data_IF_850698487057
#
_entry.id   IF_850698487057
#
_cell.length_a   1.000
_cell.length_b   1.000
_cell.length_c   1.000
_cell.angle_alpha   90.00
_cell.angle_beta   90.00
_cell.angle_gamma   90.00
#
_symmetry.space_group_name_H-M   'P 1'
#
loop_
_entity.id
_entity.type
_entity.pdbx_description
1 polymer ?
#
# COMPACT_ATOMS: atom_id res chain seq x y z
N UNK A 1 -16.51 35.42 -25.69
CA UNK A 1 -15.29 35.86 -24.54
C UNK A 1 -14.11 34.53 -24.66
N UNK A 2 -12.48 35.36 -24.15
CA UNK A 2 -11.69 35.00 -24.40
C UNK A 2 -11.23 33.62 -23.97
N UNK A 3 -10.67 32.57 -24.58
CA UNK A 3 -10.07 31.08 -23.88
C UNK A 3 -8.98 31.32 -23.39
N UNK A 4 -8.82 31.47 -22.19
CA UNK A 4 -8.16 31.45 -21.03
C UNK A 4 -8.53 30.77 -19.49
N UNK A 5 -8.42 29.68 -19.00
CA UNK A 5 -6.87 29.18 -18.23
C UNK A 5 -7.13 28.11 -18.09
N UNK A 6 -7.07 26.63 -19.07
CA UNK A 6 -6.56 25.63 -18.57
C UNK A 6 -5.32 25.00 -19.23
N UNK A 7 -4.44 26.09 -19.08
CA UNK A 7 -3.12 25.38 -19.41
C UNK A 7 -1.88 25.93 -18.48
N UNK A 8 -1.56 24.78 -17.97
CA UNK A 8 -0.46 25.38 -16.60
C UNK A 8 0.85 25.90 -17.46
N UNK A 9 0.58 25.90 -18.87
CA UNK A 9 1.86 26.27 -19.61
C UNK A 9 2.37 27.66 -19.81
N UNK A 10 1.16 28.98 -19.10
CA UNK A 10 1.31 29.97 -19.75
C UNK A 10 2.63 30.81 -18.19
N UNK A 11 1.82 30.53 -17.49
CA UNK A 11 1.97 31.27 -15.61
C UNK A 11 3.41 30.34 -15.16
N UNK A 12 3.82 29.14 -15.38
CA UNK A 12 5.33 27.96 -15.03
C UNK A 12 5.65 28.35 -16.36
N UNK A 13 5.60 28.09 -17.42
CA UNK A 13 6.73 27.91 -18.23
C UNK A 13 7.39 29.50 -18.61
N UNK A 14 7.05 30.35 -17.85
CA UNK A 14 7.65 32.05 -18.48
C UNK A 14 8.34 32.88 -17.41
N UNK A 15 8.78 32.56 -16.55
CA UNK A 15 9.58 33.04 -15.07
C UNK A 15 10.57 32.19 -14.38
N UNK A 16 10.73 30.77 -14.70
CA UNK A 16 10.36 30.06 -13.56
C UNK A 16 11.61 28.76 -13.51
N UNK A 17 12.74 29.03 -14.45
CA UNK A 17 13.47 27.91 -14.84
C UNK A 17 14.80 28.79 -14.96
N UNK A 18 15.35 30.06 -14.58
CA UNK A 18 16.42 30.57 -14.52
C UNK A 18 17.55 29.82 -13.74
N UNK A 19 17.79 29.06 -13.83
CA UNK A 19 19.08 28.43 -13.85
C UNK A 19 19.90 27.68 -14.92
N UNK A 20 20.82 28.90 -15.52
CA UNK A 20 21.61 28.08 -16.33
C UNK A 20 22.32 26.79 -16.25
N UNK A 21 21.96 26.53 -15.51
CA UNK A 21 22.97 24.67 -14.80
C UNK A 21 22.45 24.10 -16.16
N UNK A 22 23.53 23.50 -16.76
CA UNK A 22 23.30 22.60 -17.72
C UNK A 22 23.12 20.71 -17.15
N UNK A 23 22.92 21.12 -16.14
CA UNK A 23 23.28 19.18 -15.37
C UNK A 23 21.64 19.98 -15.42
N UNK A 24 20.71 20.32 -14.73
CA UNK A 24 19.43 20.27 -14.22
C UNK A 24 18.71 20.23 -15.73
N UNK A 25 19.19 21.25 -16.40
CA UNK A 25 18.42 20.99 -17.79
C UNK A 25 18.56 19.63 -19.02
N UNK A 26 19.68 18.92 -18.22
CA UNK A 26 20.19 17.95 -19.01
C UNK A 26 19.08 16.87 -18.27
N UNK A 27 19.20 16.73 -16.69
CA UNK A 27 18.09 16.10 -15.89
C UNK A 27 16.94 15.96 -16.38
N UNK A 28 16.35 17.15 -16.67
CA UNK A 28 14.57 17.46 -16.65
C UNK A 28 14.46 17.03 -18.03
N UNK A 29 15.11 16.78 -19.32
CA UNK A 29 15.50 16.30 -20.87
C UNK A 29 15.61 15.15 -20.47
N UNK A 30 16.10 14.24 -19.66
CA UNK A 30 16.17 12.74 -19.32
C UNK A 30 15.67 12.32 -18.48
N UNK A 31 14.70 12.88 -17.99
CA UNK A 31 14.41 12.72 -16.63
C UNK A 31 13.64 11.02 -16.89
N UNK A 32 13.20 10.77 -17.89
CA UNK A 32 12.43 9.11 -17.89
C UNK A 32 13.09 8.49 -17.45
N UNK A 33 14.44 8.20 -18.38
CA UNK A 33 14.77 7.17 -18.39
C UNK A 33 15.89 7.25 -16.90
N UNK A 34 16.24 8.51 -16.47
CA UNK A 34 16.81 8.66 -15.01
C UNK A 34 15.81 7.86 -13.89
N UNK A 35 14.42 8.51 -14.24
CA UNK A 35 13.34 7.99 -13.28
C UNK A 35 12.83 6.02 -13.43
N UNK A 36 13.19 6.07 -14.65
CA UNK A 36 12.97 4.43 -14.93
C UNK A 36 14.20 3.60 -14.35
N UNK A 37 15.54 4.07 -14.53
CA UNK A 37 16.24 3.45 -13.72
C UNK A 37 16.34 3.19 -12.21
N UNK A 38 15.88 4.10 -11.51
CA UNK A 38 15.70 4.77 -9.97
C UNK A 38 14.37 3.62 -9.72
N UNK A 39 13.11 3.50 -10.23
CA UNK A 39 12.42 2.39 -10.09
C UNK A 39 12.71 1.39 -10.55
N UNK A 40 13.51 0.99 -11.11
CA UNK A 40 14.32 -0.92 -11.37
C UNK A 40 14.87 -0.83 -10.34
N UNK A 41 16.19 0.12 -10.01
CA UNK A 41 16.90 -0.14 -8.95
C UNK A 41 16.17 -0.52 -7.53
N UNK A 42 15.79 0.66 -7.60
CA UNK A 42 14.73 0.63 -6.09
C UNK A 42 14.05 -0.61 -5.73
N UNK A 43 13.23 -0.68 -6.43
CA UNK A 43 12.60 -2.54 -6.63
C UNK A 43 12.78 -3.79 -6.61
N UNK A 44 14.30 -3.44 -7.37
CA UNK A 44 14.82 -5.11 -7.80
C UNK A 44 15.66 -5.61 -6.08
N UNK A 45 16.04 -4.32 -5.26
CA UNK A 45 16.75 -4.31 -4.22
C UNK A 45 16.32 -5.37 -3.36
N UNK A 46 14.97 -5.05 -2.89
CA UNK A 46 14.40 -5.81 -1.88
C UNK A 46 14.18 -7.56 -2.39
N UNK A 47 14.34 -7.66 -3.85
CA UNK A 47 14.21 -9.15 -4.25
C UNK A 47 15.84 -9.56 -4.49
N UNK A 48 16.24 -8.87 -4.58
CA UNK A 48 18.06 -9.34 -4.23
C UNK A 48 18.01 -9.17 -2.54
N UNK A 49 17.94 -8.58 -1.56
CA UNK A 49 18.29 -9.51 -0.55
C UNK A 49 17.52 -10.20 0.04
N UNK A 50 16.45 -10.43 -0.10
CA UNK A 50 15.73 -11.42 -0.19
C UNK A 50 16.32 -12.86 -0.65
N UNK A 51 16.45 -13.20 -1.73
CA UNK A 51 17.35 -13.98 -2.52
C UNK A 51 18.98 -14.30 -1.93
N UNK A 52 19.50 -13.29 -1.38
CA UNK A 52 20.65 -13.49 -0.89
C UNK A 52 20.76 -14.07 0.29
N UNK A 53 19.63 -13.92 1.25
CA UNK A 53 19.36 -14.37 2.41
C UNK A 53 18.62 -15.95 2.66
N UNK A 54 18.12 -16.20 1.44
CA UNK A 54 17.54 -17.49 1.64
C UNK A 54 15.93 -17.42 1.99
N UNK A 55 15.30 -16.07 1.64
CA UNK A 55 14.27 -16.05 1.72
C UNK A 55 13.20 -16.05 0.73
N UNK A 56 11.91 -16.43 0.90
CA UNK A 56 10.87 -15.99 -0.25
C UNK A 56 11.49 -14.86 -0.68
N UNK A 57 10.87 -14.55 -1.58
CA UNK A 57 11.01 -13.31 -2.60
C UNK A 57 9.82 -12.18 -2.38
N UNK A 58 8.46 -12.55 -2.41
CA UNK A 58 7.47 -11.92 -1.69
C UNK A 58 7.59 -11.51 -0.62
N UNK A 59 7.19 -10.85 0.54
CA UNK A 59 7.19 -10.35 1.60
C UNK A 59 5.56 -9.50 2.21
N UNK A 60 5.69 -9.93 3.50
CA UNK A 60 4.21 -8.69 3.66
C UNK A 60 3.04 -9.99 3.92
N UNK A 61 2.24 -9.66 4.59
CA UNK A 61 1.01 -10.64 4.84
C UNK A 61 0.03 -10.47 4.00
N UNK A 62 -0.07 -9.46 3.44
CA UNK A 62 -0.91 -8.94 2.16
C UNK A 62 -0.55 -10.29 0.84
N UNK A 63 0.36 -10.54 0.78
CA UNK A 63 1.01 -11.21 -0.42
C UNK A 63 0.96 -12.82 -0.19
N UNK A 64 1.22 -13.46 0.80
CA UNK A 64 0.40 -14.76 0.83
C UNK A 64 -1.46 -15.28 1.68
N UNK A 65 -1.83 -13.73 1.88
CA UNK A 65 -3.24 -13.77 2.04
C UNK A 65 -4.12 -13.68 0.66
N UNK A 66 -2.94 -13.29 -0.66
CA UNK A 66 -3.41 -13.33 -1.87
C UNK A 66 -3.20 -14.65 -2.46
N UNK A 67 -2.28 -15.17 -2.06
CA UNK A 67 -1.35 -16.50 -2.81
C UNK A 67 -2.61 -17.83 -1.94
N UNK A 68 -2.88 -17.80 -0.73
CA UNK A 68 -3.69 -18.36 -0.30
C UNK A 68 -5.13 -18.15 -0.66
N UNK A 69 -5.96 -17.00 -0.93
CA UNK A 69 -7.42 -16.93 -1.48
C UNK A 69 -7.29 -17.47 -3.34
N UNK A 70 -6.14 -17.68 -3.72
CA UNK A 70 -6.02 -17.68 -5.02
C UNK A 70 -5.80 -19.73 -5.24
N UNK A 71 -5.75 -19.82 -4.32
CA UNK A 71 -5.92 -21.74 -3.63
C UNK A 71 -6.98 -22.00 -3.95
N UNK A 72 -7.75 -21.21 -2.86
CA UNK A 72 -9.11 -21.60 -2.73
C UNK A 72 -10.09 -21.00 -3.88
N UNK A 73 -9.88 -20.21 -4.89
CA UNK A 73 -10.25 -19.83 -5.59
C UNK A 73 -11.61 -20.49 -6.42
N UNK A 74 -13.04 -19.93 -6.06
CA UNK A 74 -14.02 -20.91 -6.65
C UNK A 74 -15.54 -19.57 -6.94
N UNK A 75 -16.52 -20.25 -7.31
CA UNK A 75 -17.28 -19.60 -7.25
C UNK A 75 -17.80 -18.44 -6.65
N UNK A 76 -17.34 -18.24 -5.78
CA UNK A 76 -17.57 -17.11 -4.22
C UNK A 76 -16.56 -16.03 -4.52
N UNK A 77 -15.28 -16.35 -5.13
CA UNK A 77 -13.86 -15.88 -4.78
C UNK A 77 -13.37 -15.61 -6.14
N UNK A 78 -14.11 -15.25 -7.24
CA UNK A 78 -13.96 -15.45 -8.98
C UNK A 78 -12.82 -14.68 -9.02
N UNK A 79 -12.47 -13.39 -8.29
CA UNK A 79 -11.86 -12.18 -8.13
C UNK A 79 -10.79 -12.43 -8.24
N UNK A 80 -10.06 -13.77 -7.59
CA UNK A 80 -8.95 -14.41 -7.56
C UNK A 80 -8.65 -15.58 -8.23
N UNK A 81 -9.80 -15.60 -9.41
CA UNK A 81 -9.25 -16.43 -10.84
C UNK A 81 -8.03 -16.41 -11.35
N UNK A 82 -7.83 -15.23 -11.49
CA UNK A 82 -6.75 -14.71 -12.29
C UNK A 82 -5.09 -15.12 -11.67
N UNK A 83 -5.31 -14.62 -10.86
CA UNK A 83 -4.12 -15.11 -9.74
C UNK A 83 -3.77 -16.41 -9.39
N UNK A 84 -4.80 -17.22 -9.48
CA UNK A 84 -5.00 -18.93 -9.67
C UNK A 84 -4.76 -19.35 -10.58
N UNK A 85 -4.81 -19.05 -11.35
CA UNK A 85 -4.37 -19.50 -12.86
C UNK A 85 -2.77 -19.12 -13.10
N UNK A 86 -2.62 -18.20 -12.68
CA UNK A 86 -1.07 -17.27 -13.00
C UNK A 86 -0.21 -18.63 -11.74
N UNK A 87 -0.84 -19.06 -11.03
CA UNK A 87 -0.12 -19.81 -9.86
C UNK A 87 0.26 -21.22 -10.31
N UNK A 88 -0.92 -21.38 -11.57
CA UNK A 88 -0.81 -23.15 -11.56
C UNK A 88 0.63 -22.91 -13.40
N UNK A 89 1.05 -21.86 -13.90
CA UNK A 89 1.41 -21.54 -14.87
C UNK A 89 3.03 -21.19 -14.29
N UNK A 90 2.57 -20.27 -13.42
CA UNK A 90 4.46 -19.59 -12.87
C UNK A 90 4.58 -20.03 -11.64
N UNK A 91 6.18 -20.38 -11.29
CA UNK A 91 6.97 -20.47 -10.34
C UNK A 91 6.63 -19.19 -9.33
N UNK A 92 6.43 -19.58 -7.30
CA UNK A 92 6.25 -18.13 -6.80
C UNK A 92 7.12 -17.35 -7.40
N UNK A 93 8.48 -17.84 -7.87
CA UNK A 93 9.79 -16.64 -7.94
C UNK A 93 9.41 -15.83 -9.03
N UNK A 94 8.56 -16.21 -10.06
CA UNK A 94 8.48 -15.38 -11.32
C UNK A 94 7.16 -14.37 -11.06
N UNK A 95 6.00 -14.70 -10.17
CA UNK A 95 4.86 -14.09 -9.15
C UNK A 95 5.62 -12.81 -8.74
N UNK A 96 6.97 -13.30 -7.80
CA UNK A 96 7.44 -11.70 -7.78
C UNK A 96 7.92 -11.03 -8.34
N UNK A 97 7.81 -11.40 -9.88
CA UNK A 97 8.51 -10.08 -10.79
C UNK A 97 6.86 -9.12 -11.23
N UNK A 98 5.59 -9.81 -11.23
CA UNK A 98 3.71 -9.06 -11.39
C UNK A 98 4.14 -7.73 -10.20
N UNK A 99 4.52 -7.21 -9.14
CA UNK A 99 4.55 -5.87 -8.57
C UNK A 99 5.69 -5.06 -9.84
N UNK A 100 6.65 -5.51 -10.47
CA UNK A 100 7.39 -4.93 -10.66
C UNK A 100 7.26 -4.29 -11.87
N UNK A 101 6.59 -5.42 -12.61
CA UNK A 101 6.25 -4.80 -13.97
C UNK A 101 4.64 -4.17 -14.14
N UNK A 102 4.25 -4.39 -13.13
CA UNK A 102 2.79 -3.51 -12.82
C UNK A 102 3.59 -2.19 -12.39
N UNK A 103 4.55 -1.88 -11.41
CA UNK A 103 5.01 -0.46 -11.55
C UNK A 103 5.62 0.13 -12.75
N UNK A 104 6.23 -0.80 -13.18
CA UNK A 104 6.42 -0.05 -14.68
C UNK A 104 5.63 0.52 -15.52
N UNK A 105 4.36 -0.60 -15.60
CA UNK A 105 3.40 -0.71 -16.47
C UNK A 105 2.64 1.23 -15.69
N UNK A 106 2.75 0.98 -14.56
CA UNK A 106 1.94 2.43 -13.97
C UNK A 106 2.84 3.70 -14.60
N UNK A 107 4.32 3.77 -14.28
CA UNK A 107 4.99 4.47 -14.76
C UNK A 107 5.06 4.92 -16.38
N UNK A 108 4.83 4.12 -17.04
CA UNK A 108 4.47 4.39 -18.39
C UNK A 108 2.74 5.16 -18.82
N UNK A 109 1.60 4.40 -18.21
CA UNK A 109 0.68 4.61 -18.18
C UNK A 109 0.64 6.90 -17.67
N UNK A 110 1.07 7.20 -16.49
CA UNK A 110 1.34 8.13 -15.75
C UNK A 110 2.20 8.95 -16.84
N UNK A 111 3.37 8.65 -17.49
CA UNK A 111 3.99 9.41 -18.45
C UNK A 111 3.08 9.97 -19.60
N UNK A 112 1.92 9.07 -20.02
CA UNK A 112 1.38 9.04 -21.28
C UNK A 112 0.34 10.25 -20.54
N UNK A 113 0.15 10.22 -19.41
CA UNK A 113 -1.09 11.20 -18.87
C UNK A 113 -0.81 12.30 -18.39
N UNK A 114 0.09 12.44 -18.38
CA UNK A 114 1.05 13.51 -17.74
C UNK A 114 1.78 14.81 -19.09
N UNK A 115 1.80 13.85 -20.28
CA UNK A 115 1.74 14.77 -21.41
C UNK A 115 0.32 14.97 -21.72
N UNK A 116 -0.40 14.31 -21.58
CA UNK A 116 -1.96 14.80 -22.17
C UNK A 116 -2.27 15.80 -21.04
N UNK A 117 -1.70 15.27 -20.04
CA UNK A 117 -2.75 16.85 -18.64
C UNK A 117 -1.52 18.74 -19.09
N UNK A 118 -0.56 18.12 -19.73
CA UNK A 118 0.64 19.77 -19.65
C UNK A 118 0.85 19.61 -18.85
N UNK A 119 1.86 18.62 -17.91
CA UNK A 119 1.90 18.54 -16.72
C UNK A 119 3.39 19.32 -16.77
N UNK A 120 3.80 20.30 -16.13
CA UNK A 120 5.13 21.31 -16.03
C UNK A 120 6.30 20.09 -16.10
N UNK A 121 7.18 19.83 -16.72
CA UNK A 121 8.42 18.44 -16.25
C UNK A 121 9.01 18.58 -15.18
N UNK A 122 9.30 19.66 -14.41
CA UNK A 122 9.72 19.68 -12.75
C UNK A 122 8.77 19.10 -12.33
N UNK A 123 7.42 19.77 -12.42
CA UNK A 123 6.60 18.86 -11.22
C UNK A 123 6.61 17.27 -11.31
N UNK A 124 6.21 17.01 -12.58
CA UNK A 124 6.32 15.47 -13.19
C UNK A 124 7.52 14.94 -12.63
N UNK A 125 8.87 15.45 -12.59
CA UNK A 125 10.11 14.82 -12.53
C UNK A 125 10.03 14.45 -10.77
N UNK A 126 9.69 15.31 -10.03
CA UNK A 126 10.02 15.78 -8.39
C UNK A 126 8.62 14.36 -8.16
N UNK A 127 7.19 14.91 -8.40
CA UNK A 127 5.90 13.75 -8.05
C UNK A 127 6.59 12.33 -8.63
N UNK A 128 7.14 12.03 -9.54
CA UNK A 128 7.48 10.38 -9.48
C UNK A 128 8.40 10.53 -8.89
N UNK A 129 9.38 11.02 -8.84
CA UNK A 129 10.27 10.49 -7.39
C UNK A 129 10.14 10.49 -6.36
N UNK A 130 9.37 11.47 -5.97
CA UNK A 130 8.94 11.38 -4.48
C UNK A 130 8.07 9.98 -4.32
N UNK A 131 6.74 9.83 -5.34
CA UNK A 131 6.35 8.55 -5.54
C UNK A 131 7.18 7.51 -5.39
N UNK A 132 8.31 7.27 -6.09
CA UNK A 132 9.32 5.72 -6.37
C UNK A 132 9.82 5.42 -5.02
N UNK A 133 10.34 6.62 -4.29
CA UNK A 133 11.23 6.80 -3.26
C UNK A 133 10.25 6.62 -2.04
N UNK A 134 9.41 6.61 -1.66
CA UNK A 134 8.43 6.92 -0.60
C UNK A 134 8.06 5.30 -0.34
N UNK A 135 8.04 5.08 0.83
CA UNK A 135 7.79 3.89 1.71
C UNK A 135 6.52 3.11 1.57
N UNK A 136 5.27 3.87 1.26
CA UNK A 136 4.09 3.26 0.85
C UNK A 136 3.81 2.84 -0.61
N UNK A 137 5.03 3.49 -1.41
CA UNK A 137 4.86 2.96 -3.12
C UNK A 137 5.63 1.66 -2.81
N UNK A 138 6.84 1.71 -1.87
CA UNK A 138 7.73 0.41 -2.04
C UNK A 138 7.36 -0.63 -1.47
N UNK A 139 6.49 -0.52 -0.45
CA UNK A 139 5.76 -1.53 0.08
C UNK A 139 4.81 -1.64 -0.66
N UNK A 140 3.34 -1.35 -1.71
CA UNK A 140 2.70 -2.19 -2.65
C UNK A 140 3.74 -2.38 -4.01
N UNK A 141 4.76 -2.29 -4.28
CA UNK A 141 5.33 -3.04 -5.78
C UNK A 141 6.34 -3.62 -5.12
N UNK A 142 6.58 -4.36 -4.08
CA UNK A 142 7.20 -5.22 -3.23
C UNK A 142 6.35 -6.05 -3.00
N UNK A 143 5.13 -5.88 -2.61
CA UNK A 143 4.59 -7.29 -2.16
C UNK A 143 3.08 -7.60 -3.54
N UNK A 144 2.50 -8.27 -3.21
CA UNK A 144 1.43 -8.81 -4.52
C UNK A 144 0.44 -7.58 -3.84
N UNK A 145 0.17 -6.48 -4.12
CA UNK A 145 -0.93 -5.34 -3.03
C UNK A 145 -1.92 -5.50 -4.07
N UNK A 146 -2.76 -5.54 -3.51
CA UNK A 146 -4.09 -5.26 -4.57
C UNK A 146 -4.19 -3.60 -4.54
N UNK A 147 -3.84 -2.66 -3.95
CA UNK A 147 -3.26 -1.35 -4.27
C UNK A 147 -2.60 -1.34 -5.18
N UNK A 148 -1.41 -2.13 -5.39
CA UNK A 148 -0.43 -1.70 -6.91
C UNK A 148 -1.53 -2.46 -8.19
N UNK A 149 -2.14 -3.11 -8.47
CA UNK A 149 -3.10 -2.87 -9.16
C UNK A 149 -4.54 -2.42 -9.52
N UNK A 150 -5.00 -1.53 -8.10
CA UNK A 150 -5.72 -0.57 -8.18
C UNK A 150 -5.22 0.45 -8.97
N UNK A 151 -3.90 0.99 -8.93
CA UNK A 151 -3.57 2.05 -9.27
C UNK A 151 -3.43 1.86 -10.58
N UNK A 152 -2.42 0.75 -11.44
CA UNK A 152 -2.35 0.08 -12.58
C UNK A 152 -3.95 0.58 -13.50
N UNK A 153 -5.25 -0.46 -13.04
CA UNK A 153 -6.32 -0.09 -13.42
C UNK A 153 -6.98 1.42 -13.61
N UNK A 154 -6.66 2.13 -12.48
CA UNK A 154 -7.05 3.60 -12.53
C UNK A 154 -6.86 4.33 -13.94
N UNK A 155 -5.42 3.89 -13.60
CA UNK A 155 -4.77 4.79 -14.86
C UNK A 155 -4.57 4.24 -16.06
N UNK A 156 -4.91 2.93 -16.37
CA UNK A 156 -5.58 2.47 -17.49
C UNK A 156 -6.56 2.83 -17.64
N UNK A 157 -7.64 2.78 -16.63
CA UNK A 157 -9.07 3.44 -16.97
C UNK A 157 -8.58 5.14 -17.55
N UNK A 158 -8.03 5.48 -16.70
CA UNK A 158 -7.87 7.23 -17.27
C UNK A 158 -6.98 7.32 -18.89
N UNK A 159 -6.20 6.44 -19.33
CA UNK A 159 -5.72 6.18 -20.37
C UNK A 159 -6.94 6.10 -21.29
N UNK A 160 -7.57 5.21 -21.16
CA UNK A 160 -8.80 4.92 -22.27
C UNK A 160 -10.03 5.81 -22.01
N UNK A 161 -10.16 6.72 -21.40
CA UNK A 161 -10.77 7.67 -21.12
C UNK A 161 -10.51 9.13 -21.80
N UNK A 162 -9.61 9.40 -22.22
CA UNK A 162 -8.51 9.88 -23.30
C UNK A 162 -8.45 9.90 -24.29
N UNK A 163 -8.78 9.01 -24.61
CA UNK A 163 -8.66 8.39 -26.17
C UNK A 163 -9.66 9.08 -27.00
N UNK A 164 -8.93 9.04 -27.76
CA UNK A 164 -10.14 10.59 -29.30
C UNK A 164 -11.48 9.12 -29.86
N UNK A 165 -10.82 8.12 -30.13
CA UNK A 165 -11.94 7.20 -30.64
C UNK A 165 -13.57 6.52 -29.44
N UNK A 166 -14.37 6.94 -29.95
CA UNK A 166 -15.50 6.82 -28.50
C UNK A 166 -15.46 5.39 -28.61
N UNK A 167 -15.31 3.76 -28.95
CA UNK A 167 -15.53 2.43 -28.38
C UNK A 167 -14.34 2.57 -27.51
N UNK A 168 -12.70 2.82 -27.28
CA UNK A 168 -11.70 2.85 -26.07
C UNK A 168 -12.67 3.81 -25.02
N UNK A 169 -13.08 5.18 -25.05
CA UNK A 169 -13.84 5.58 -23.67
C UNK A 169 -14.79 4.77 -23.11
N UNK A 170 -15.56 3.55 -23.78
CA UNK A 170 -16.31 2.87 -22.88
C UNK A 170 -15.86 1.91 -22.54
N UNK A 171 -14.72 1.56 -23.32
CA UNK A 171 -13.60 0.24 -23.00
C UNK A 171 -13.31 0.89 -21.08
N UNK A 172 -13.14 2.13 -21.34
CA UNK A 172 -12.97 2.32 -19.70
C UNK A 172 -13.27 2.15 -18.37
N UNK A 173 -14.95 1.55 -18.57
CA UNK A 173 -15.53 1.14 -17.54
C UNK A 173 -15.40 -0.37 -17.49
N UNK A 174 -14.40 -1.10 -17.67
CA UNK A 174 -14.44 -2.42 -17.24
C UNK A 174 -12.80 -1.89 -16.75
N UNK A 175 -12.19 -1.45 -16.78
CA UNK A 175 -10.72 -1.11 -15.81
C UNK A 175 -11.03 -0.44 -14.47
N UNK A 176 -11.75 0.91 -14.88
CA UNK A 176 -12.38 1.77 -13.45
C UNK A 176 -13.28 0.63 -12.93
N UNK A 177 -14.30 -0.17 -13.27
CA UNK A 177 -15.14 -0.84 -12.31
C UNK A 177 -14.54 -2.14 -11.70
N UNK A 178 -13.59 -2.74 -12.35
CA UNK A 178 -12.76 -3.53 -11.61
C UNK A 178 -11.82 -3.17 -10.35
N UNK A 179 -11.25 -1.61 -10.52
CA UNK A 179 -10.34 -0.92 -9.72
C UNK A 179 -11.74 -0.81 -8.47
N UNK A 180 -12.49 -0.68 -8.33
CA UNK A 180 -13.85 -0.30 -7.41
C UNK A 180 -14.14 -1.45 -6.76
N UNK A 181 -13.97 -2.76 -7.43
CA UNK A 181 -14.51 -3.83 -6.76
C UNK A 181 -13.12 -4.36 -5.62
N UNK A 182 -11.95 -3.72 -5.38
CA UNK A 182 -11.15 -4.54 -4.40
C UNK A 182 -11.60 -4.60 -2.92
N UNK A 183 -11.92 -2.82 -2.38
CA UNK A 183 -13.15 -2.35 -1.47
C UNK A 183 -13.31 -1.48 -1.64
N UNK A 184 -14.30 -1.59 -0.56
CA UNK A 184 -15.68 -0.26 -0.54
C UNK A 184 -14.61 1.26 -0.88
N UNK A 185 -13.49 1.32 -0.17
CA UNK A 185 -12.80 3.08 -0.35
C UNK A 185 -12.03 2.70 -1.37
N UNK A 186 -11.86 2.07 -2.58
CA UNK A 186 -10.98 2.05 -3.69
C UNK A 186 -12.13 2.26 -4.80
N UNK A 187 -13.21 1.81 -4.78
CA UNK A 187 -14.56 2.43 -5.26
C UNK A 187 -15.20 3.64 -4.77
N UNK A 188 -14.95 4.29 -3.69
CA UNK A 188 -15.42 5.91 -3.13
C UNK A 188 -14.17 6.58 -3.65
N UNK A 189 -12.48 6.27 -3.64
CA UNK A 189 -11.72 6.72 -4.88
C UNK A 189 -12.06 6.69 -6.46
N UNK A 190 -12.38 5.77 -6.88
CA UNK A 190 -12.20 5.47 -8.63
C UNK A 190 -13.81 6.57 -8.45
N UNK A 191 -14.70 6.93 -7.25
CA UNK A 191 -15.87 7.67 -7.97
C UNK A 191 -15.57 8.91 -7.61
N UNK A 192 -14.40 9.48 -6.85
CA UNK A 192 -14.35 11.01 -6.57
C UNK A 192 -13.18 11.38 -7.88
N UNK A 193 -12.40 10.48 -8.52
CA UNK A 193 -11.98 10.83 -10.00
C UNK A 193 -12.63 11.13 -11.03
N UNK A 194 -13.79 9.86 -10.62
CA UNK A 194 -14.96 10.17 -12.31
C UNK A 194 -15.93 11.36 -11.74
N UNK A 195 -15.85 11.80 -10.73
CA UNK A 195 -16.65 13.04 -10.00
C UNK A 195 -16.08 14.08 -10.99
N UNK A 196 -14.40 14.59 -10.43
CA UNK A 196 -13.67 15.26 -10.42
C UNK A 196 -13.57 15.23 -12.30
N UNK A 197 -13.23 14.11 -13.19
CA UNK A 197 -13.22 13.86 -14.35
C UNK A 197 -14.64 14.81 -15.31
N UNK A 198 -15.85 14.14 -14.31
CA UNK A 198 -16.93 14.90 -15.05
C UNK A 198 -17.47 16.22 -14.81
N UNK A 199 -16.81 16.61 -13.68
CA UNK A 199 -16.73 18.23 -13.82
C UNK A 199 -16.04 19.07 -14.54
N UNK A 200 -14.56 18.36 -14.93
CA UNK A 200 -13.64 18.98 -16.08
C UNK A 200 -14.48 19.02 -17.49
N UNK A 201 -15.15 18.15 -17.42
CA UNK A 201 -16.06 17.66 -18.92
C UNK A 201 -17.31 18.45 -18.93
N UNK A 202 -17.85 18.45 -17.98
CA UNK A 202 -19.29 19.34 -18.22
C UNK A 202 -19.28 20.51 -18.50
N UNK A 203 -18.25 21.33 -18.31
CA UNK A 203 -17.35 22.71 -18.72
C UNK A 203 -17.41 22.68 -19.88
N UNK A 204 -17.03 21.76 -20.46
CA UNK A 204 -17.23 21.68 -22.02
C UNK A 204 -18.22 21.39 -22.29
N UNK A 205 -19.37 20.93 -22.26
CA UNK A 205 -20.15 20.15 -22.45
C UNK A 205 -20.10 18.90 -23.58
N UNK A 206 -19.70 17.78 -23.19
CA UNK A 206 -18.65 16.91 -23.82
C UNK A 206 -19.08 15.95 -23.18
N UNK A 207 -20.36 14.98 -23.94
CA UNK A 207 -20.74 13.76 -23.60
C UNK A 207 -21.35 13.29 -22.02
N UNK A 208 -22.29 12.63 -21.93
CA UNK A 208 -23.47 11.99 -21.00
C UNK A 208 -22.27 10.84 -20.20
N UNK A 209 -21.09 10.19 -20.85
CA UNK A 209 -20.55 9.21 -20.54
C UNK A 209 -20.09 9.21 -19.03
N UNK A 210 -19.37 10.19 -18.60
CA UNK A 210 -19.01 10.53 -17.16
C UNK A 210 -19.99 9.81 -15.72
N UNK A 211 -21.61 10.40 -16.26
CA UNK A 211 -22.76 10.21 -15.97
C UNK A 211 -22.70 8.85 -15.92
N UNK A 212 -22.58 7.85 -16.61
CA UNK A 212 -23.37 6.66 -16.84
C UNK A 212 -21.90 5.36 -16.10
N UNK A 213 -20.77 6.25 -16.28
CA UNK A 213 -19.67 5.20 -15.14
C UNK A 213 -19.33 5.83 -13.52
N UNK A 214 -20.47 7.24 -13.78
CA UNK A 214 -20.72 6.92 -11.71
C UNK A 214 -21.74 6.09 -11.27
N UNK A 215 -22.91 6.01 -12.04
CA UNK A 215 -24.00 5.41 -11.95
C UNK A 215 -23.67 4.05 -11.68
N UNK A 216 -22.93 3.13 -12.84
CA UNK A 216 -22.21 2.13 -12.65
C UNK A 216 -21.31 2.09 -11.48
N UNK A 217 -20.63 2.36 -11.15
CA UNK A 217 -19.95 2.41 -9.72
C UNK A 217 -20.48 2.46 -8.71
N UNK A 218 -20.94 3.42 -8.41
CA UNK A 218 -22.75 3.70 -7.48
C UNK A 218 -22.88 2.28 -7.74
N UNK A 219 -23.45 1.82 -8.44
CA UNK A 219 -24.40 0.34 -8.31
C UNK A 219 -23.49 -0.89 -7.59
N UNK A 220 -22.15 -0.82 -8.25
CA UNK A 220 -21.39 -1.77 -7.74
C UNK A 220 -21.19 -1.46 -6.30
N UNK A 221 -20.89 -0.08 -5.89
CA UNK A 221 -20.75 -0.15 -4.06
C UNK A 221 -21.58 -0.28 -3.50
N UNK A 222 -22.93 -0.07 -3.91
CA UNK A 222 -24.39 -0.59 -3.18
C UNK A 222 -23.92 -2.20 -3.47
N UNK A 223 -23.90 -2.99 -4.54
CA UNK A 223 -23.91 -3.70 -4.66
C UNK A 223 -22.83 -4.82 -3.75
N UNK A 224 -21.76 -4.15 -3.26
CA UNK A 224 -20.69 -5.14 -2.62
C UNK A 224 -21.09 -4.53 -1.12
N UNK A 225 -21.85 -3.44 -0.81
CA UNK A 225 -21.82 -3.13 0.66
C UNK A 225 -23.20 -3.78 0.99
N UNK A 226 -24.43 -4.26 0.14
CA UNK A 226 -25.91 -5.08 0.64
C UNK A 226 -25.45 -6.15 0.32
N UNK A 227 -25.01 -6.94 -0.71
CA UNK A 227 -25.31 -8.53 -1.22
C UNK A 227 -23.64 -9.01 -0.45
N UNK A 228 -23.00 -8.64 -1.19
CA UNK A 228 -21.39 -9.02 -0.97
C UNK A 228 -20.87 -8.61 0.58
N UNK A 229 -21.50 -7.71 1.43
CA UNK A 229 -20.85 -7.41 2.56
C UNK A 229 -19.51 -7.51 2.81
N UNK A 230 -19.15 -6.80 1.79
CA UNK A 230 -17.61 -6.30 1.69
C UNK A 230 -17.10 -5.70 2.86
N UNK A 231 -15.83 -5.50 3.26
CA UNK A 231 -15.16 -4.69 4.26
C UNK A 231 -15.05 -3.22 3.44
N UNK A 232 -15.04 -2.48 4.51
CA UNK A 232 -14.55 -0.71 4.05
C UNK A 232 -13.38 -1.01 3.01
N UNK A 233 -12.20 -1.40 3.84
CA UNK A 233 -10.79 -1.62 3.62
C UNK A 233 -10.71 -3.20 3.61
N UNK A 234 -9.76 -3.47 2.56
CA UNK A 234 -9.39 -4.75 2.66
C UNK A 234 -7.90 -4.89 3.29
N UNK A 235 -8.28 -5.42 4.84
CA UNK A 235 -7.31 -5.93 5.72
C UNK A 235 -7.91 -5.52 6.86
N UNK A 236 -7.02 -5.23 7.65
CA UNK A 236 -5.36 -4.92 7.95
C UNK A 236 -4.72 -6.21 7.72
N UNK A 237 -3.62 -6.39 7.46
CA UNK A 237 -2.28 -7.07 7.26
C UNK A 237 -1.51 -6.84 8.15
N UNK A 238 -1.57 -5.89 9.26
CA UNK A 238 -0.64 -5.82 9.75
C UNK A 238 -1.16 -5.01 11.38
N UNK A 239 -0.68 -4.86 12.31
CA UNK A 239 -1.04 -4.16 13.85
C UNK A 239 -1.45 -2.85 13.41
N UNK A 240 -2.01 -1.99 13.14
CA UNK A 240 -2.08 -0.88 13.00
C UNK A 240 -1.70 0.10 14.21
N UNK A 241 -0.96 1.17 13.55
CA UNK A 241 -0.31 2.19 14.86
C UNK A 241 -0.45 3.42 13.83
N UNK A 242 -1.50 4.32 13.81
CA UNK A 242 -1.72 5.52 13.28
C UNK A 242 -0.61 6.28 13.11
N UNK A 243 0.45 6.35 14.33
CA UNK A 243 1.26 7.48 13.98
C UNK A 243 2.55 6.97 12.84
N UNK A 244 3.08 5.56 13.34
CA UNK A 244 3.72 4.79 12.63
C UNK A 244 3.60 4.49 11.68
N UNK A 245 2.44 4.49 10.86
CA UNK A 245 1.95 3.89 9.34
C UNK A 245 1.96 5.34 8.65
N UNK A 246 1.73 6.16 9.45
CA UNK A 246 1.78 7.79 8.73
C UNK A 246 3.02 7.98 8.35
N UNK A 247 3.74 8.16 9.48
CA UNK A 247 5.55 8.42 9.60
C UNK A 247 6.27 7.21 9.75
N UNK A 248 6.74 7.16 8.06
CA UNK A 248 7.40 5.87 8.23
C UNK A 248 9.04 5.47 8.77
N UNK A 249 9.48 6.89 9.36
CA UNK A 249 10.98 6.67 10.01
C UNK A 249 10.44 6.59 11.78
N UNK A 250 9.23 6.41 12.09
CA UNK A 250 8.56 5.88 13.07
C UNK A 250 8.95 4.52 13.43
N UNK A 251 8.97 3.63 12.55
CA UNK A 251 9.12 2.24 12.32
C UNK A 251 8.11 1.39 11.60
N UNK A 252 7.19 2.25 11.15
CA UNK A 252 5.90 1.73 10.52
C UNK A 252 6.17 1.09 8.79
N UNK A 253 5.71 -0.13 8.86
CA UNK A 253 5.50 -1.19 7.75
C UNK A 253 5.16 -0.07 6.10
N UNK A 254 4.65 0.69 6.42
CA UNK A 254 3.94 1.72 5.47
C UNK A 254 4.46 2.70 6.44
N UNK A 255 3.76 3.83 4.98
CA UNK A 255 4.09 5.66 5.71
C UNK A 255 4.29 6.44 4.12
N UNK A 256 4.89 7.87 4.44
CA UNK A 256 5.74 8.70 3.98
C UNK A 256 7.06 8.41 5.58
N UNK A 257 7.71 9.23 4.59
CA UNK A 257 8.77 10.01 5.29
C UNK A 257 8.40 11.61 6.00
N UNK A 258 9.14 11.87 7.04
CA UNK A 258 8.80 13.18 7.71
C UNK A 258 8.60 14.29 6.98
N UNK A 259 9.90 14.59 5.91
CA UNK A 259 9.82 15.29 5.50
C UNK A 259 8.97 16.00 4.03
N UNK A 260 8.44 14.53 3.69
CA UNK A 260 7.66 14.47 2.85
C UNK A 260 6.26 15.16 3.23
N UNK A 261 5.80 14.41 4.29
CA UNK A 261 4.73 15.19 5.06
C UNK A 261 4.92 16.99 5.29
N UNK A 262 5.94 17.51 5.49
CA UNK A 262 6.62 18.93 5.75
C UNK A 262 5.88 19.51 4.53
N UNK A 263 6.63 18.97 3.24
CA UNK A 263 6.97 19.35 2.02
C UNK A 263 5.13 19.66 1.68
N UNK A 264 4.43 18.54 1.83
CA UNK A 264 2.69 18.48 1.63
C UNK A 264 1.97 20.05 2.11
N UNK A 265 2.30 20.09 3.66
CA UNK A 265 2.13 21.20 3.93
C UNK A 265 2.39 22.51 3.70
N UNK A 266 3.14 22.40 3.18
CA UNK A 266 3.43 23.40 2.43
C UNK A 266 3.61 23.74 0.99
N UNK A 267 3.25 23.08 0.63
CA UNK A 267 2.31 22.95 -1.25
C UNK A 267 0.66 23.17 -0.91
N UNK A 268 0.09 22.01 0.05
CA UNK A 268 -1.21 22.74 0.62
C UNK A 268 -1.19 24.04 0.98
N UNK A 269 -0.53 24.51 1.64
CA UNK A 269 -0.37 26.13 1.98
C UNK A 269 -0.37 27.42 0.66
N UNK A 270 0.35 26.85 0.00
CA UNK A 270 0.68 27.46 -1.64
C UNK A 270 -0.24 27.44 -2.60
N UNK A 271 -1.34 26.06 -2.55
CA UNK A 271 -2.15 26.31 -3.77
C UNK A 271 -4.21 26.37 -2.68
N UNK A 272 -3.63 26.81 -1.98
CA UNK A 272 -5.18 27.00 -0.58
C UNK A 272 -6.13 28.05 -1.52
N UNK A 273 -5.58 29.13 -2.36
CA UNK A 273 -5.82 30.31 -3.06
C UNK A 273 -6.52 29.73 -4.31
N UNK A 274 -5.71 28.94 -4.48
CA UNK A 274 -6.20 28.64 -6.24
C UNK A 274 -7.00 27.40 -6.30
N UNK A 275 -8.35 27.98 -7.28
CA UNK A 275 -9.23 27.34 -7.39
C UNK A 275 -9.45 26.17 -8.17
N UNK A 276 -8.45 26.28 -8.70
CA UNK A 276 -7.80 24.94 -9.90
C UNK A 276 -6.99 23.76 -9.26
N UNK A 277 -7.24 23.72 -8.04
CA UNK A 277 -7.07 22.96 -6.78
C UNK A 277 -7.90 22.23 -5.96
N UNK A 278 -9.13 23.28 -5.93
CA UNK A 278 -10.21 22.76 -5.18
C UNK A 278 -10.79 20.91 -5.20
N UNK A 279 -10.29 20.45 -6.70
CA UNK A 279 -10.36 18.60 -6.72
C UNK A 279 -9.63 18.31 -6.02
N UNK A 280 -8.43 18.55 -5.60
CA UNK A 280 -7.52 17.77 -4.69
C UNK A 280 -7.85 17.83 -3.09
N UNK A 281 -8.38 19.03 -2.73
CA UNK A 281 -9.06 19.35 -1.24
C UNK A 281 -10.14 18.50 -0.72
N UNK A 282 -10.90 18.02 -1.84
CA UNK A 282 -11.75 16.81 -2.08
C UNK A 282 -11.61 15.77 -1.45
N UNK A 283 -10.69 15.25 -1.81
CA UNK A 283 -10.11 14.19 -1.56
C UNK A 283 -9.36 13.77 0.01
N UNK A 284 -8.93 15.00 0.43
CA UNK A 284 -8.47 15.13 1.70
C UNK A 284 -9.13 14.40 3.15
N UNK A 285 -10.16 15.53 3.29
CA UNK A 285 -11.27 14.88 4.21
C UNK A 285 -11.66 13.44 4.28
N UNK A 286 -12.28 12.58 3.16
CA UNK A 286 -12.14 11.30 2.90
C UNK A 286 -11.18 10.31 2.79
N UNK A 287 -10.27 11.03 3.23
CA UNK A 287 -8.61 9.61 2.92
C UNK A 287 -8.67 10.18 4.14
N UNK A 288 -8.82 11.08 4.94
CA UNK A 288 -8.32 11.15 6.45
C UNK A 288 -9.63 10.28 7.29
N UNK A 289 -10.58 10.23 6.92
CA UNK A 289 -11.76 9.77 7.49
C UNK A 289 -11.26 8.50 7.25
N UNK A 290 -11.13 8.10 6.54
CA UNK A 290 -10.78 6.14 6.12
C UNK A 290 -9.49 6.06 6.62
N UNK A 291 -8.52 6.84 6.99
CA UNK A 291 -7.03 6.47 7.58
C UNK A 291 -7.54 6.40 9.02
N UNK A 292 -8.19 6.93 9.82
CA UNK A 292 -8.31 7.02 11.03
C UNK A 292 -9.33 5.83 11.29
N UNK A 293 -10.12 5.18 10.29
CA UNK A 293 -10.79 3.67 10.36
C UNK A 293 -9.87 3.07 9.99
N UNK A 294 -8.83 2.71 8.58
CA UNK A 294 -7.72 1.97 8.76
C UNK A 294 -6.87 2.40 8.02
N UNK A 295 -5.19 2.26 8.30
CA UNK A 295 -4.28 2.84 8.40
C UNK A 295 -3.64 2.04 7.18
N UNK A 296 -4.46 1.36 6.48
CA UNK A 296 -3.91 1.10 5.01
C UNK A 296 -4.67 2.24 3.94
N UNK A 297 -5.34 2.60 4.41
CA UNK A 297 -6.07 3.83 3.33
C UNK A 297 -4.50 4.81 3.31
N UNK A 298 -3.84 5.10 4.29
CA UNK A 298 -2.20 5.62 3.58
C UNK A 298 -1.86 5.24 2.22
N UNK A 299 -2.11 4.58 1.50
CA UNK A 299 -1.62 4.21 -0.09
C UNK A 299 -2.57 4.99 -0.47
N UNK A 300 -3.71 5.73 -0.40
CA UNK A 300 -4.25 6.25 -1.11
C UNK A 300 -3.79 8.08 -0.93
N UNK A 301 -3.80 8.17 0.28
CA UNK A 301 -3.38 9.30 1.27
C UNK A 301 -2.19 9.42 0.72
N UNK A 302 -0.64 8.90 0.77
CA UNK A 302 0.40 8.79 0.29
C UNK A 302 0.02 9.33 -0.92
N UNK A 303 -0.09 9.02 -1.99
CA UNK A 303 -0.31 9.59 -3.12
C UNK A 303 -0.68 10.90 -3.71
N UNK A 304 -1.78 11.19 -2.30
CA UNK A 304 -2.08 12.72 -2.36
C UNK A 304 -1.02 13.39 -1.42
N UNK A 305 -0.41 13.18 -0.71
CA UNK A 305 0.99 14.01 -0.14
C UNK A 305 2.17 14.11 -0.80
N UNK A 306 2.53 12.69 -1.97
CA UNK A 306 3.53 12.97 -2.99
C UNK A 306 3.10 14.17 -4.19
N UNK A 307 1.71 14.00 -4.14
CA UNK A 307 1.44 15.56 -5.35
C UNK A 307 1.52 16.54 -4.62
N UNK A 308 1.12 16.70 -3.15
CA UNK A 308 1.07 17.87 -2.37
C UNK A 308 3.38 18.73 -2.16
N UNK A 309 3.59 17.60 -2.24
CA UNK A 309 4.64 17.48 -1.47
C UNK A 309 5.94 18.45 -2.47
N UNK A 310 5.60 17.26 -3.93
CA UNK A 310 6.64 18.12 -5.04
C UNK A 310 5.63 19.54 -5.75
N UNK A 311 4.28 19.87 -5.80
CA UNK A 311 3.81 21.45 -5.41
C UNK A 311 4.39 22.02 -4.51
N UNK A 312 4.98 21.98 -3.24
CA UNK A 312 5.59 22.69 -2.09
C UNK A 312 7.13 22.85 -2.86
N UNK A 313 7.63 21.62 -3.13
CA UNK A 313 9.46 22.03 -3.24
C UNK A 313 9.37 22.45 -4.51
N UNK A 314 8.19 21.83 -5.82
CA UNK A 314 8.97 23.27 -7.28
C UNK A 314 8.49 24.47 -6.71
N UNK A 315 7.68 25.20 -5.54
CA UNK A 315 7.42 26.20 -4.91
C UNK A 315 8.73 26.79 -4.64
N UNK A 316 9.23 26.07 -3.52
CA UNK A 316 10.27 26.43 -2.40
C UNK A 316 11.77 26.55 -3.62
N UNK A 317 11.44 25.80 -4.60
CA UNK A 317 12.82 25.78 -5.89
C UNK A 317 12.30 27.18 -6.79
N UNK A 318 11.16 27.70 -6.73
CA UNK A 318 10.39 28.99 -7.82
C UNK A 318 10.93 30.17 -7.24
N UNK A 319 10.86 30.38 -5.89
CA UNK A 319 10.53 30.96 -5.38
C UNK A 319 12.13 32.00 -5.27
N UNK A 320 12.12 33.26 -5.05
CA UNK A 320 13.34 34.22 -4.79
C UNK A 320 14.00 34.02 -3.82
N UNK A 321 14.87 33.61 -3.32
CA UNK A 321 15.34 33.83 -2.11
C UNK A 321 16.88 35.30 -2.13
N UNK A 322 16.82 35.82 -0.92
CA UNK A 322 17.41 36.89 -0.79
C UNK A 322 18.71 36.43 -0.55
N UNK A 323 19.18 34.94 0.23
CA UNK A 323 20.21 34.05 0.14
C UNK A 323 20.06 32.85 -0.43
N UNK A 324 20.51 32.98 -1.50
CA UNK A 324 20.62 31.70 -2.20
C UNK A 324 21.13 30.33 -2.28
N UNK A 325 22.03 30.91 -1.65
CA UNK A 325 23.50 29.41 -0.44
C UNK A 325 21.99 28.82 0.72
N UNK A 326 21.45 29.50 1.40
CA UNK A 326 20.57 28.63 2.56
C UNK A 326 19.16 28.50 1.43
N UNK A 327 18.95 28.97 0.58
CA UNK A 327 17.88 28.06 -0.57
C UNK A 327 18.53 26.39 -0.85
N UNK A 328 19.91 26.63 -1.33
CA UNK A 328 20.65 25.54 -1.92
C UNK A 328 20.60 24.45 -0.64
N UNK A 329 20.96 24.66 0.43
CA UNK A 329 21.06 23.98 1.42
C UNK A 329 19.77 23.15 2.09
N UNK A 330 18.61 24.37 1.87
CA UNK A 330 17.25 24.32 2.37
C UNK A 330 17.00 23.17 1.19
N UNK A 331 17.06 22.75 0.14
CA UNK A 331 16.94 22.09 -1.31
C UNK A 331 17.51 20.97 -0.73
N UNK A 332 18.78 20.71 -0.65
CA UNK A 332 19.91 19.77 -0.05
C UNK A 332 19.37 18.86 0.85
N UNK A 333 19.11 19.16 2.17
CA UNK A 333 18.36 19.08 3.33
C UNK A 333 17.04 18.43 3.24
N UNK A 334 16.28 18.52 2.72
CA UNK A 334 15.41 18.23 2.59
C UNK A 334 15.07 16.77 1.23
N UNK A 335 16.01 17.04 0.24
CA UNK A 335 16.29 15.38 -0.67
C UNK A 335 17.40 14.60 0.39
N UNK A 336 18.14 14.78 0.99
CA UNK A 336 18.47 13.91 1.85
C UNK A 336 17.59 13.56 2.95
N UNK A 337 16.78 13.81 3.32
CA UNK A 337 16.00 14.05 4.55
C UNK A 337 14.42 12.95 3.95
N UNK A 338 14.25 13.11 3.10
CA UNK A 338 13.61 11.77 2.05
C UNK A 338 14.25 10.77 1.72
N UNK A 339 15.48 10.63 1.10
CA UNK A 339 16.10 9.83 0.55
C UNK A 339 17.22 9.19 2.20
N UNK A 340 17.13 9.18 3.86
CA UNK A 340 17.30 8.50 4.62
C UNK A 340 15.72 8.07 5.38
N UNK A 341 14.76 8.70 4.77
CA UNK A 341 13.60 7.54 4.88
C UNK A 341 13.44 6.62 4.11
N UNK A 342 13.65 6.64 3.26
CA UNK A 342 13.57 5.39 1.69
C UNK A 342 14.85 4.21 2.37
N UNK A 343 15.66 4.92 3.06
CA UNK A 343 17.10 3.98 3.18
C UNK A 343 16.95 3.15 4.66
N UNK A 344 16.35 4.10 5.59
CA UNK A 344 15.87 3.47 6.62
C UNK A 344 14.63 2.61 6.50
N UNK A 345 13.70 2.62 6.06
CA UNK A 345 12.64 1.55 5.09
C UNK A 345 13.51 0.46 4.75
N UNK A 346 14.68 0.29 3.54
CA UNK A 346 15.53 -0.44 3.37
C UNK A 346 16.35 -1.33 4.60
N UNK A 347 16.71 -0.92 5.72
CA UNK A 347 17.19 -1.44 6.87
C UNK A 347 16.64 -2.30 7.71
N UNK A 348 14.86 -1.95 7.46
CA UNK A 348 14.18 -3.06 8.27
C UNK A 348 13.61 -3.65 7.04
N UNK A 349 13.76 -3.58 5.87
CA UNK A 349 13.68 -5.18 4.85
C UNK A 349 14.05 -6.70 5.36
N UNK A 350 15.34 -6.76 6.23
CA UNK A 350 15.44 -7.87 6.73
C UNK A 350 14.53 -8.72 7.58
N UNK A 351 14.34 -7.42 8.32
CA UNK A 351 13.02 -8.07 9.29
C UNK A 351 11.88 -8.50 8.99
N UNK A 352 11.41 -8.15 8.01
CA UNK A 352 10.06 -8.41 7.04
C UNK A 352 9.52 -10.03 7.12
N UNK A 353 8.54 -9.83 8.07
CA UNK A 353 8.24 -11.73 7.33
C UNK A 353 7.50 -11.98 6.15
N UNK A 354 8.05 -13.14 5.77
CA UNK A 354 8.65 -13.84 6.59
C UNK A 354 9.94 -14.20 6.53
N UNK A 355 10.78 -14.91 7.48
CA UNK A 355 11.75 -14.87 7.30
C UNK A 355 12.36 -15.82 7.48
N UNK A 356 13.34 -16.37 6.81
CA UNK A 356 14.03 -17.72 6.65
C UNK A 356 13.17 -18.49 7.67
N UNK A 357 14.05 -18.29 8.88
CA UNK A 357 13.17 -19.18 10.54
C UNK A 357 11.93 -19.22 10.83
N UNK A 358 11.12 -17.73 9.71
CA UNK A 358 9.78 -18.12 10.21
C UNK A 358 9.25 -19.23 9.27
N UNK A 359 10.02 -19.53 7.98
CA UNK A 359 9.19 -20.45 6.92
C UNK A 359 9.52 -21.84 6.99
N UNK A 360 11.01 -22.03 7.59
CA UNK A 360 11.41 -23.10 8.42
C UNK A 360 10.00 -24.01 9.34
N UNK A 361 9.82 -23.27 10.51
CA UNK A 361 8.49 -23.15 11.53
C UNK A 361 6.93 -23.67 10.89
N UNK A 362 7.08 -22.64 9.70
CA UNK A 362 5.87 -22.87 9.14
C UNK A 362 5.45 -24.45 8.36
N UNK A 363 6.55 -24.86 8.01
CA UNK A 363 7.11 -26.20 6.93
C UNK A 363 7.01 -27.15 7.61
N UNK A 364 7.97 -26.77 9.22
CA UNK A 364 7.67 -27.89 10.23
C UNK A 364 6.39 -28.32 10.66
N UNK A 365 5.61 -27.38 10.67
CA UNK A 365 3.81 -27.30 11.17
C UNK A 365 3.58 -28.18 10.24
N UNK A 366 3.39 -27.75 9.00
CA UNK A 366 2.49 -28.45 7.88
C UNK A 366 2.92 -29.71 7.71
N UNK A 367 3.94 -30.28 8.02
CA UNK A 367 4.25 -31.93 8.10
C UNK A 367 4.14 -32.34 9.32
N UNK A 368 4.03 -31.75 10.43
CA UNK A 368 4.27 -32.94 11.79
C UNK A 368 3.03 -32.11 12.28
N UNK A 369 1.79 -31.66 12.28
CA UNK A 369 0.62 -31.23 12.51
C UNK A 369 -0.85 -31.53 11.81
N UNK A 370 -1.82 -32.22 12.45
CA UNK A 370 -3.05 -32.43 12.29
C UNK A 370 -3.88 -31.17 11.20
N UNK A 371 -3.90 -31.32 10.22
CA UNK A 371 -4.53 -30.51 9.16
C UNK A 371 -5.64 -29.33 10.02
N UNK A 372 -6.45 -30.30 10.85
CA UNK A 372 -7.62 -29.59 11.69
C UNK A 372 -7.12 -28.69 12.40
N UNK A 373 -6.11 -28.81 13.15
CA UNK A 373 -5.05 -27.92 14.07
C UNK A 373 -5.57 -26.54 13.97
N UNK A 374 -5.97 -25.95 14.94
CA UNK A 374 -6.13 -24.42 15.22
C UNK A 374 -5.29 -24.19 15.65
N UNK A 375 -4.19 -23.18 15.17
CA UNK A 375 -2.94 -22.25 15.70
C UNK A 375 -3.30 -21.21 16.26
N UNK A 376 -3.23 -20.82 17.01
CA UNK A 376 -3.00 -18.96 17.60
C UNK A 376 -1.95 -18.53 17.65
N UNK A 377 -1.81 -17.13 17.08
CA UNK A 377 -0.73 -16.37 16.52
C UNK A 377 -1.12 -15.43 16.94
N UNK A 378 -0.27 -14.25 16.51
CA UNK A 378 -0.50 -12.89 16.11
C UNK A 378 -1.21 -12.71 14.81
N UNK A 379 -2.30 -12.12 14.83
CA UNK A 379 -3.11 -11.38 13.48
C UNK A 379 -2.25 -11.23 12.38
N UNK A 380 -1.30 -11.10 12.08
CA UNK A 380 -0.53 -10.92 11.10
C UNK A 380 -0.07 -12.44 10.55
N UNK A 381 0.25 -13.04 11.64
CA UNK A 381 0.66 -14.23 11.04
C UNK A 381 -0.33 -15.41 10.02
N UNK A 382 -1.72 -15.22 10.19
CA UNK A 382 -2.79 -15.32 9.43
C UNK A 382 -2.93 -16.23 8.51
N UNK A 383 -2.17 -15.10 7.26
CA UNK A 383 -1.68 -15.86 5.90
C UNK A 383 -0.31 -16.30 5.86
N UNK A 384 0.59 -16.29 6.44
CA UNK A 384 1.33 -17.14 6.69
C UNK A 384 1.02 -18.74 6.81
N UNK A 385 0.35 -18.73 8.26
CA UNK A 385 -0.14 -20.20 8.38
C UNK A 385 -0.89 -20.89 7.56
N UNK A 386 -2.13 -20.15 6.68
CA UNK A 386 -3.07 -20.77 5.94
C UNK A 386 -1.71 -20.98 4.60
N UNK A 387 -0.69 -20.03 4.48
CA UNK A 387 -0.34 -20.60 3.05
C UNK A 387 0.61 -21.03 3.04
N UNK A 388 1.98 -21.59 4.55
CA UNK A 388 2.92 -22.23 4.28
C UNK A 388 2.55 -23.29 5.02
N UNK A 389 1.66 -23.43 6.35
CA UNK A 389 1.20 -24.42 7.18
C UNK A 389 0.41 -25.15 6.45
N UNK A 390 -0.52 -24.39 5.78
CA UNK A 390 -1.83 -24.83 5.27
C UNK A 390 -2.40 -25.30 6.74
N UNK A 391 -2.41 -24.36 7.67
CA UNK A 391 -3.43 -25.05 9.23
C UNK A 391 -4.66 -23.62 9.15
N UNK A 392 -5.84 -23.77 9.68
CA UNK A 392 -5.98 -23.01 10.20
C UNK A 392 -5.93 -22.03 11.38
N UNK A 393 -5.69 -20.78 11.00
CA UNK A 393 -5.13 -19.85 12.37
C UNK A 393 -6.37 -19.54 13.12
N UNK A 394 -6.75 -19.31 14.07
CA UNK A 394 -7.41 -18.78 15.22
C UNK A 394 -7.55 -17.17 15.31
N UNK A 395 -7.69 -16.71 14.39
CA UNK A 395 -8.11 -14.98 13.74
C UNK A 395 -9.15 -14.88 13.20
N UNK A 396 -9.42 -13.29 13.56
CA UNK A 396 -10.41 -12.47 12.51
C UNK A 396 -9.62 -11.16 12.75
N UNK A 397 -9.20 -11.01 11.31
CA UNK A 397 -8.34 -9.75 10.82
C UNK A 397 -8.85 -8.53 11.14
N UNK A 398 -10.02 -8.30 12.37
CA UNK A 398 -10.42 -7.32 12.84
C UNK A 398 -10.93 -7.22 14.62
N UNK A 399 -9.54 -6.76 15.22
CA UNK A 399 -9.72 -7.02 16.78
C UNK A 399 -10.90 -6.57 17.15
N UNK A 400 -11.57 -5.50 16.96
CA UNK A 400 -12.57 -5.00 17.88
C UNK A 400 -14.29 -5.40 16.82
N UNK A 401 -14.85 -6.13 15.65
CA UNK A 401 -15.74 -6.36 15.48
C UNK A 401 -16.22 -7.84 15.31
N UNK A 402 -15.69 -8.97 15.92
CA UNK A 402 -15.65 -10.08 15.82
C UNK A 402 -15.63 -10.76 16.85
N UNK A 403 -16.26 -11.56 17.59
CA UNK A 403 -16.09 -12.64 18.53
C UNK A 403 -14.38 -13.05 18.84
N UNK A 404 -14.02 -13.24 17.81
CA UNK A 404 -12.70 -13.94 17.86
C UNK A 404 -11.61 -12.98 18.13
N UNK A 405 -11.32 -11.31 17.93
CA UNK A 405 -10.83 -10.78 18.48
C UNK A 405 -11.03 -10.05 19.71
N UNK A 406 -11.88 -10.25 20.45
CA UNK A 406 -12.37 -10.45 21.92
C UNK A 406 -11.71 -11.58 22.21
N UNK A 407 -11.87 -12.43 21.86
CA UNK A 407 -10.82 -13.51 22.84
C UNK A 407 -9.42 -13.45 22.87
N UNK A 408 -8.74 -13.28 21.05
CA UNK A 408 -7.76 -12.79 20.97
C UNK A 408 -7.20 -12.13 21.53
N UNK A 409 -7.25 -10.97 21.80
CA UNK A 409 -7.04 -9.52 23.04
C UNK A 409 -7.17 -10.46 24.52
N UNK A 410 -7.75 -10.92 24.82
CA UNK A 410 -8.31 -12.12 26.29
C UNK A 410 -7.19 -12.73 26.40
N UNK A 411 -6.83 -13.98 25.12
CA UNK A 411 -5.71 -14.57 25.29
C UNK A 411 -4.08 -13.99 25.85
N UNK A 412 -4.06 -12.88 24.79
CA UNK A 412 -2.72 -12.34 25.20
C UNK A 412 -2.42 -11.48 26.33
N UNK A 413 -3.26 -10.90 26.80
CA UNK A 413 -3.54 -10.31 28.14
C UNK A 413 -3.67 -11.06 29.49
N UNK A 414 -3.72 -12.35 28.90
CA UNK A 414 -4.57 -13.30 30.06
C UNK A 414 -3.36 -13.44 31.16
N UNK A 415 -3.23 -13.61 32.43
CA UNK A 415 -2.82 -13.02 33.60
C UNK A 415 -2.33 -14.78 34.30
N UNK A 416 -3.63 -15.49 34.22
CA UNK A 416 -3.60 -16.50 35.01
C UNK A 416 -4.18 -17.90 33.90
N UNK A 417 -3.53 -19.24 34.39
CA UNK A 417 -4.44 -19.87 33.79
C UNK A 417 -5.93 -20.60 33.69
N UNK A 418 -6.33 -19.89 34.75
CA UNK A 418 -7.81 -20.14 34.98
C UNK A 418 -8.67 -19.45 34.08
N UNK A 419 -8.17 -17.87 33.57
CA UNK A 419 -8.35 -17.35 32.40
C UNK A 419 -8.24 -17.58 30.97
N UNK A 420 -6.57 -18.32 30.81
CA UNK A 420 -6.52 -18.83 29.49
C UNK A 420 -6.67 -20.40 29.14
N UNK A 421 -7.19 -20.89 30.00
CA UNK A 421 -7.21 -22.27 29.72
C UNK A 421 -8.68 -22.43 29.38
N UNK A 422 -9.76 -22.01 29.70
CA UNK A 422 -11.16 -22.14 29.23
C UNK A 422 -11.34 -21.52 27.75
N UNK A 423 -10.42 -19.94 27.58
CA UNK A 423 -10.36 -19.61 26.12
C UNK A 423 -9.77 -20.64 24.53
N UNK A 424 -8.52 -21.48 25.52
CA UNK A 424 -8.14 -22.06 24.11
C UNK A 424 -8.54 -23.41 24.11
N UNK A 425 -9.54 -23.74 25.59
CA UNK A 425 -10.46 -24.91 25.22
C UNK A 425 -11.81 -24.56 24.16
N UNK A 426 -12.57 -23.93 24.84
CA UNK A 426 -13.64 -23.18 24.08
C UNK A 426 -13.44 -22.97 22.32
N UNK A 427 -12.13 -22.60 22.20
CA UNK A 427 -12.01 -22.46 20.84
C UNK A 427 -11.10 -23.02 20.15
N UNK A 428 -11.12 -24.83 20.65
CA UNK A 428 -10.38 -25.72 20.14
C UNK A 428 -9.16 -25.34 19.47
N UNK A 429 -8.12 -24.22 20.42
CA UNK A 429 -6.83 -23.76 20.08
C UNK A 429 -6.19 -25.00 20.46
N UNK A 430 -5.14 -25.24 20.46
CA UNK A 430 -4.30 -27.02 19.94
C UNK A 430 -2.62 -26.43 20.17
N UNK A 431 -2.69 -25.63 19.53
CA UNK A 431 -1.31 -25.21 19.19
C UNK A 431 -0.85 -23.40 19.31
N UNK A 432 0.35 -23.05 20.03
CA UNK A 432 0.61 -21.63 19.66
C UNK A 432 2.04 -21.67 18.83
N UNK A 433 1.60 -20.00 17.94
CA UNK A 433 2.78 -20.30 17.32
C UNK A 433 3.11 -18.55 18.16
N UNK A 434 4.58 -18.77 17.97
CA UNK A 434 5.03 -17.33 18.78
C UNK A 434 6.09 -16.89 18.11
N UNK A 435 5.97 -16.00 17.34
CA UNK A 435 7.73 -15.12 16.57
C UNK A 435 8.12 -14.56 17.25
N UNK A 436 9.36 -13.61 17.34
CA UNK A 436 10.29 -12.76 17.78
C UNK A 436 9.50 -11.73 18.07
N UNK A 437 8.37 -11.52 16.99
CA UNK A 437 7.93 -10.00 17.05
C UNK A 437 6.78 -9.99 18.01
N UNK A 438 5.89 -11.09 18.38
CA UNK A 438 4.84 -11.38 18.96
C UNK A 438 5.67 -11.26 20.95
N UNK A 439 7.15 -12.29 20.79
CA UNK A 439 7.24 -12.38 21.94
C UNK A 439 7.87 -10.58 22.59
N UNK A 440 8.57 -9.85 21.55
CA UNK A 440 8.81 -8.55 21.94
C UNK A 440 7.90 -7.54 22.73
N UNK A 441 6.88 -8.00 21.96
CA UNK A 441 5.66 -7.27 22.53
C UNK A 441 4.55 -7.66 23.61
N UNK A 442 4.60 -9.14 24.28
CA UNK A 442 4.49 -9.01 25.43
C UNK A 442 5.45 -9.53 26.73
N UNK A 443 4.76 -9.32 28.42
CA UNK A 443 5.71 -9.02 29.01
C UNK A 443 6.27 -10.57 29.28
N UNK A 444 7.88 -10.12 29.79
CA UNK A 444 8.73 -11.65 29.71
C UNK A 444 8.36 -12.34 30.86
N UNK A 445 8.39 -11.48 32.21
CA UNK A 445 7.91 -12.17 33.62
C UNK A 445 6.46 -12.45 34.12
N UNK A 446 5.52 -12.05 33.38
CA UNK A 446 4.27 -12.14 33.46
C UNK A 446 3.32 -12.02 32.55
N UNK A 447 2.19 -12.69 32.37
CA UNK A 447 0.67 -13.01 31.05
C UNK A 447 1.53 -14.34 30.22
N UNK A 448 1.11 -14.33 28.72
CA UNK A 448 1.55 -15.14 28.15
C UNK A 448 2.40 -16.22 28.43
N UNK A 449 3.47 -15.36 28.02
CA UNK A 449 5.07 -16.03 27.82
C UNK A 449 5.38 -16.51 29.30
N UNK A 450 4.53 -16.19 30.41
CA UNK A 450 4.68 -16.93 31.98
C UNK A 450 4.51 -17.98 32.09
N UNK A 451 3.06 -17.87 31.38
CA UNK A 451 1.96 -18.84 31.08
C UNK A 451 2.50 -20.55 30.80
N UNK A 452 3.30 -19.83 29.18
CA UNK A 452 3.90 -21.54 28.55
C UNK A 452 4.66 -22.13 29.20
N UNK A 453 5.27 -21.65 30.95
CA UNK A 453 5.85 -22.52 31.42
C UNK A 453 5.10 -23.62 32.43
N UNK A 454 4.06 -23.40 32.36
CA UNK A 454 2.95 -24.55 32.89
C UNK A 454 2.71 -25.71 32.17
N UNK A 455 2.66 -26.92 32.50
CA UNK A 455 3.46 -28.14 32.65
C UNK A 455 2.07 -28.53 31.27
N UNK A 456 1.02 -28.07 31.05
CA UNK A 456 -0.11 -28.41 29.57
C UNK A 456 0.85 -27.95 28.93
N UNK A 457 1.66 -26.94 28.45
CA UNK A 457 2.66 -26.60 27.15
C UNK A 457 3.42 -27.31 27.12
N UNK A 458 3.64 -27.57 25.77
CA UNK A 458 5.33 -28.20 25.79
C UNK A 458 5.81 -27.61 23.88
N UNK A 459 7.04 -27.21 24.41
CA UNK A 459 7.85 -26.41 23.25
C UNK A 459 7.98 -27.67 22.77
N UNK A 460 7.45 -27.78 21.13
CA UNK A 460 7.21 -28.92 19.68
C UNK A 460 8.75 -28.58 18.87
N UNK A 461 8.44 -27.39 18.59
CA UNK A 461 9.80 -27.24 18.33
C UNK A 461 10.21 -25.50 17.91
N UNK A 462 11.74 -25.17 17.86
CA UNK A 462 11.68 -23.88 18.22
C UNK A 462 13.08 -23.61 16.81
N UNK A 463 13.15 -22.44 16.11
CA UNK A 463 14.21 -22.38 15.23
C UNK A 463 14.82 -20.73 14.92
N UNK A 464 15.48 -20.40 15.49
CA UNK A 464 16.10 -19.05 15.42
C UNK A 464 14.73 -17.89 16.10
N UNK A 465 14.06 -18.59 16.97
CA UNK A 465 12.97 -17.41 18.30
C UNK A 465 12.25 -17.83 17.86
N UNK A 466 11.73 -18.13 16.63
CA UNK A 466 10.48 -18.67 16.67
C UNK A 466 9.69 -19.91 17.04
N UNK A 467 8.48 -20.28 17.56
CA UNK A 467 8.74 -21.29 18.35
C UNK A 467 7.05 -21.71 18.17
N UNK A 468 7.21 -23.04 18.49
CA UNK A 468 5.43 -24.19 18.44
C UNK A 468 5.20 -24.51 19.64
N UNK A 469 4.25 -24.14 20.29
CA UNK A 469 4.18 -24.75 21.52
C UNK A 469 2.76 -25.71 21.52
N UNK A 470 2.60 -26.63 22.02
CA UNK A 470 1.49 -27.74 21.92
C UNK A 470 0.78 -27.37 23.39
N UNK A 471 -0.47 -27.01 23.36
CA UNK A 471 -1.64 -27.21 24.55
C UNK A 471 -1.98 -28.20 24.68
N UNK A 472 -1.93 -29.22 26.32
CA UNK A 472 -2.83 -30.58 26.18
C UNK A 472 -3.32 -30.50 27.66
#
# INVERSE_FOLDING_TARGET
MKPNDFTWSRTLERGIFNTDNPIFKYIIEHQQRYLLAVLIVVLFLPLLFNSLLGKPLLIGAESYYHLSQAQLAGWRNLEYYPLSLAQNFLPERALALLPIALAISCYFLWHWLARRWEIPASMNLFLVFFIIISPWFLYAFTTLSAYGFFTFLVLLGLVLLYQKRLLFRYLAVFPLGLAAFFDLMSGVVVLLILLLYWHSRRLKKKTKLPGVMILFVLSLLLFQWLVLKKNLVLGPFHLQSPISDLVSDLGGLQGVGLFMILLAVLGMGIIWKKRQFLGAYLFVPVLIAGYLYSTQVMFFLGMLICFFAALGFVALLEDQWILQKVKEFTCLLLILGILFSTLSYFNRFPTYSPTGAEVEVLHWMKDNTNPNTVIFSAPEQEPYLRYFAERPAFYALREGMNKRGEVTRAILKANYIQELFPLLEANHISLLYLTPTLKARLPADQGLLFLLKNERFKLVHSHEGSEVWVFS
#
